data_IF_754096529472
#
_entry.id   IF_754096529472
#
_cell.length_a   1.000
_cell.length_b   1.000
_cell.length_c   1.000
_cell.angle_alpha   90.00
_cell.angle_beta   90.00
_cell.angle_gamma   90.00
#
_symmetry.space_group_name_H-M   'P 1'
#
loop_
_entity.id
_entity.type
_entity.pdbx_description
1 polymer ?
#
# COMPACT_ATOMS: atom_id res chain seq x y z
N UNK A 1 17.29 59.40 10.20
CA UNK A 1 17.00 58.58 9.13
C UNK A 1 16.82 56.95 9.93
N UNK A 2 15.60 56.80 10.27
CA UNK A 2 15.80 55.70 11.26
C UNK A 2 15.49 54.17 9.72
N UNK A 3 16.45 53.64 9.72
CA UNK A 3 15.81 52.62 9.23
C UNK A 3 15.05 51.37 9.83
N UNK A 4 14.05 51.41 9.34
CA UNK A 4 12.99 50.67 9.71
C UNK A 4 13.65 49.21 9.21
N UNK A 5 14.01 48.52 10.47
CA UNK A 5 14.40 46.93 9.69
C UNK A 5 12.72 46.00 9.82
N UNK A 6 12.23 45.62 8.97
CA UNK A 6 11.30 44.95 8.68
C UNK A 6 11.45 43.69 9.73
N UNK A 7 10.30 43.38 10.59
CA UNK A 7 10.83 42.33 11.46
C UNK A 7 11.25 40.86 10.71
N UNK A 8 11.82 40.56 10.91
CA UNK A 8 12.47 38.97 10.05
C UNK A 8 10.66 38.26 10.94
N UNK A 9 10.17 37.75 9.67
CA UNK A 9 8.91 36.96 9.91
C UNK A 9 9.53 35.57 10.04
N UNK A 10 9.57 35.04 11.39
CA UNK A 10 9.69 33.78 12.02
C UNK A 10 9.69 32.84 11.25
N UNK A 11 10.73 32.38 10.45
CA UNK A 11 10.86 31.23 9.95
C UNK A 11 10.43 29.91 10.26
N UNK A 12 8.99 29.53 9.60
CA UNK A 12 8.81 28.86 10.59
C UNK A 12 9.08 27.18 10.07
N UNK A 13 9.89 26.63 10.70
CA UNK A 13 11.01 25.26 10.30
C UNK A 13 10.28 24.44 10.11
N UNK A 14 10.04 23.16 9.06
CA UNK A 14 9.62 21.92 9.03
C UNK A 14 9.75 20.72 9.88
N UNK A 15 10.74 21.18 10.48
CA UNK A 15 11.31 20.12 11.75
C UNK A 15 10.78 20.29 13.29
N UNK A 16 10.33 21.69 13.22
CA UNK A 16 10.06 21.83 14.50
C UNK A 16 8.22 22.24 14.65
N UNK A 17 8.05 22.74 13.63
CA UNK A 17 6.14 22.53 13.38
C UNK A 17 6.18 22.12 12.08
N UNK A 18 5.72 20.74 11.80
CA UNK A 18 5.40 20.42 10.40
C UNK A 18 4.04 20.85 10.04
N UNK A 19 2.64 20.84 10.56
CA UNK A 19 1.68 21.40 10.44
C UNK A 19 1.79 23.26 10.27
N UNK A 20 2.26 23.62 11.17
CA UNK A 20 2.03 25.03 11.10
C UNK A 20 3.32 25.85 9.80
N UNK A 21 4.52 24.84 9.36
CA UNK A 21 5.00 25.02 7.79
C UNK A 21 4.64 24.37 6.91
N UNK A 22 3.80 23.48 6.91
CA UNK A 22 2.36 23.05 5.75
C UNK A 22 1.50 24.45 5.41
N UNK A 23 0.96 24.73 6.45
CA UNK A 23 0.15 26.03 6.20
C UNK A 23 0.80 27.38 5.68
N UNK A 24 1.90 27.88 6.57
CA UNK A 24 2.85 29.10 6.17
C UNK A 24 2.88 28.50 4.06
N UNK A 25 3.33 27.34 4.10
CA UNK A 25 4.14 27.36 2.26
C UNK A 25 2.90 27.41 1.61
N UNK A 26 1.40 27.06 2.03
CA UNK A 26 0.46 26.89 0.99
C UNK A 26 -0.39 28.20 1.27
N UNK A 27 0.14 29.72 2.10
CA UNK A 27 -0.17 30.67 2.04
C UNK A 27 0.50 31.46 1.27
N UNK A 28 2.12 31.41 1.17
CA UNK A 28 2.83 31.25 0.82
C UNK A 28 2.85 31.39 -1.12
N UNK A 29 2.51 30.10 -1.25
CA UNK A 29 2.28 29.63 -2.72
C UNK A 29 0.80 30.55 -3.26
N UNK A 30 -0.45 30.88 -2.49
CA UNK A 30 -1.18 31.45 -2.79
C UNK A 30 -1.07 32.61 -3.31
N UNK A 31 -0.22 33.11 -2.51
CA UNK A 31 0.23 35.01 -2.57
C UNK A 31 1.33 35.21 -3.32
N UNK A 32 1.89 33.76 -4.21
CA UNK A 32 2.85 33.88 -5.37
C UNK A 32 4.67 34.37 -4.71
N UNK A 33 4.52 34.40 -3.65
CA UNK A 33 5.83 34.53 -2.62
C UNK A 33 6.96 33.82 -3.02
N UNK A 34 8.00 34.66 -3.67
CA UNK A 34 9.22 33.77 -3.71
C UNK A 34 9.97 32.85 -2.41
N UNK A 35 9.32 33.62 -1.30
CA UNK A 35 10.17 32.64 -0.21
C UNK A 35 9.70 31.20 -0.04
N UNK A 36 9.07 30.71 -0.44
CA UNK A 36 8.11 29.63 -1.02
C UNK A 36 9.31 28.45 -0.93
N UNK A 37 9.68 27.77 -0.25
CA UNK A 37 10.89 26.49 0.35
C UNK A 37 10.12 25.38 -0.99
N UNK A 38 10.51 25.80 -2.02
CA UNK A 38 9.94 24.56 -3.36
C UNK A 38 10.69 23.48 -3.54
N UNK A 39 11.80 23.33 -2.51
CA UNK A 39 12.45 21.69 -2.71
C UNK A 39 11.91 20.91 -1.24
N UNK A 40 11.54 21.31 -0.07
CA UNK A 40 10.99 20.96 0.88
C UNK A 40 9.53 20.40 0.45
N UNK A 41 8.44 21.39 -0.38
CA UNK A 41 7.65 21.22 -0.92
C UNK A 41 7.20 20.34 -1.86
N UNK A 42 8.11 19.92 -2.63
CA UNK A 42 8.44 18.96 -4.07
C UNK A 42 8.89 17.39 -2.83
N UNK A 43 9.66 17.59 -2.25
CA UNK A 43 9.84 15.71 -1.66
C UNK A 43 8.90 15.55 -0.68
N UNK A 44 7.73 16.97 0.06
CA UNK A 44 6.33 16.26 0.25
C UNK A 44 5.13 15.68 -0.68
N UNK A 45 5.08 16.44 -1.58
CA UNK A 45 4.18 15.84 -2.50
C UNK A 45 4.62 14.65 -3.43
N UNK A 46 5.85 14.14 -3.36
CA UNK A 46 6.61 12.86 -3.77
C UNK A 46 6.41 11.77 -3.05
N UNK A 47 6.40 12.63 -1.44
CA UNK A 47 6.32 11.62 -0.37
C UNK A 47 4.62 10.95 0.03
N UNK A 48 3.56 11.76 -0.53
CA UNK A 48 2.84 11.69 -1.04
C UNK A 48 1.91 10.86 -1.97
N UNK A 49 2.87 11.36 -3.01
CA UNK A 49 2.49 10.00 -3.77
C UNK A 49 2.98 8.70 -3.73
N UNK A 50 4.20 8.79 -2.63
CA UNK A 50 4.59 7.42 -2.64
C UNK A 50 4.11 6.69 -1.49
N UNK A 51 3.14 7.23 -0.61
CA UNK A 51 2.26 6.43 0.24
C UNK A 51 1.09 6.48 -0.61
N UNK A 52 0.63 6.77 -1.67
CA UNK A 52 -0.56 5.64 -2.11
C UNK A 52 -0.02 4.63 -3.04
N UNK A 53 1.44 4.70 -3.78
CA UNK A 53 2.13 3.23 -3.74
C UNK A 53 1.68 1.99 -2.72
N UNK A 54 2.47 2.91 -1.63
CA UNK A 54 2.35 1.48 -0.55
C UNK A 54 0.88 1.17 -0.26
N UNK A 55 0.07 1.76 -0.27
CA UNK A 55 -1.25 2.00 0.52
C UNK A 55 -1.73 0.64 -0.32
N UNK A 56 -1.56 0.81 -1.95
CA UNK A 56 -1.94 0.31 -2.81
C UNK A 56 -1.55 -1.47 -2.08
N UNK A 57 0.00 -1.13 -2.39
CA UNK A 57 0.62 -2.45 -2.08
C UNK A 57 0.24 -3.36 -0.79
N UNK A 58 -0.25 -2.83 0.49
CA UNK A 58 -0.45 -3.01 1.46
C UNK A 58 -2.15 -3.81 1.38
N UNK A 59 -3.15 -2.87 0.83
CA UNK A 59 -3.76 -4.01 -0.01
C UNK A 59 -3.67 -5.42 -0.20
N UNK A 60 -3.20 -5.20 -1.56
CA UNK A 60 -2.26 -6.56 -2.34
C UNK A 60 -1.68 -7.86 -1.32
N UNK A 61 -0.46 -7.00 -0.33
CA UNK A 61 -0.38 -7.78 0.51
C UNK A 61 -1.17 -8.56 1.39
N UNK A 62 -2.43 -8.03 2.09
CA UNK A 62 -3.33 -8.40 2.39
C UNK A 62 -4.43 -9.60 2.22
N UNK A 63 -4.86 -9.35 0.95
CA UNK A 63 -4.94 -10.21 -0.35
C UNK A 63 -4.95 -11.45 -0.61
N UNK A 64 -3.37 -10.79 -1.25
CA UNK A 64 -3.24 -12.36 -1.48
C UNK A 64 -2.75 -13.41 -0.59
N UNK A 65 -2.39 -12.73 1.17
CA UNK A 65 -2.15 -13.36 2.25
C UNK A 65 -3.30 -14.26 2.35
N UNK A 66 -4.35 -13.79 2.53
CA UNK A 66 -5.98 -14.81 2.40
C UNK A 66 -6.07 -15.61 1.62
N UNK A 67 -5.78 -14.64 0.48
CA UNK A 67 -6.18 -16.57 -0.77
C UNK A 67 -5.15 -17.13 -0.73
N UNK A 68 -3.80 -16.90 -0.08
CA UNK A 68 -2.96 -18.25 0.14
C UNK A 68 -3.68 -18.95 1.35
N UNK A 69 -3.87 -18.43 2.39
CA UNK A 69 -4.60 -19.59 3.40
C UNK A 69 -5.43 -19.89 3.34
N UNK A 70 -6.83 -19.29 2.27
CA UNK A 70 -7.74 -19.39 2.07
C UNK A 70 -7.38 -20.77 1.06
N UNK A 71 -6.87 -20.94 0.02
CA UNK A 71 -6.28 -22.15 -0.62
C UNK A 71 -5.79 -23.03 -0.06
N UNK A 72 -4.97 -23.05 1.30
CA UNK A 72 -3.76 -24.09 1.44
C UNK A 72 -4.56 -24.77 3.06
N UNK A 73 -5.81 -24.04 3.81
CA UNK A 73 -5.85 -24.16 5.19
C UNK A 73 -7.58 -24.22 5.07
N UNK A 74 -8.27 -24.87 4.25
CA UNK A 74 -10.17 -25.51 4.36
C UNK A 74 -10.29 -25.58 5.36
N UNK A 75 -10.04 -26.27 6.17
CA UNK A 75 -10.47 -26.21 7.35
C UNK A 75 -10.29 -25.36 8.50
N UNK A 76 -9.52 -24.10 8.06
CA UNK A 76 -9.23 -23.07 8.74
C UNK A 76 -9.94 -21.55 8.33
N UNK A 77 -11.02 -21.97 7.22
CA UNK A 77 -11.60 -20.72 6.97
C UNK A 77 -12.69 -20.18 7.66
N UNK A 78 -12.18 -19.22 8.01
CA UNK A 78 -13.32 -18.16 9.15
C UNK A 78 -14.05 -17.14 8.44
N UNK A 79 -14.81 -16.52 9.21
CA UNK A 79 -15.50 -15.30 8.76
C UNK A 79 -14.25 -14.06 8.40
N UNK A 80 -13.18 -14.03 9.23
CA UNK A 80 -12.25 -12.91 9.26
C UNK A 80 -11.80 -13.42 8.22
N UNK A 81 -11.13 -14.24 7.55
CA UNK A 81 -10.63 -14.60 5.83
C UNK A 81 -11.36 -13.79 4.83
N UNK A 82 -12.78 -14.22 5.09
CA UNK A 82 -13.60 -14.36 4.28
C UNK A 82 -13.77 -12.55 3.72
N UNK A 83 -14.02 -11.89 4.84
CA UNK A 83 -14.26 -10.85 5.31
C UNK A 83 -12.85 -9.63 4.45
N UNK A 84 -11.25 -9.99 4.87
CA UNK A 84 -10.42 -9.66 4.54
C UNK A 84 -10.12 -9.63 2.79
N UNK A 85 -11.02 -10.81 2.02
CA UNK A 85 -10.82 -11.29 0.52
C UNK A 85 -12.32 -10.03 0.16
N UNK A 86 -12.85 -10.35 0.62
CA UNK A 86 -14.31 -9.63 -0.44
C UNK A 86 -14.16 -7.76 0.21
N UNK A 87 -13.22 -7.32 1.20
CA UNK A 87 -12.77 -6.12 1.25
C UNK A 87 -11.39 -5.21 0.50
N UNK A 88 -10.43 -6.01 0.67
CA UNK A 88 -9.50 -5.60 0.09
C UNK A 88 -9.63 -5.38 -1.83
N UNK A 89 -10.07 -5.93 -2.27
CA UNK A 89 -10.35 -5.53 -3.64
C UNK A 89 -10.66 -4.30 -4.36
N UNK A 90 -12.00 -3.84 -3.07
CA UNK A 90 -12.85 -2.44 -3.28
C UNK A 90 -11.84 -1.66 -2.88
N UNK A 91 -11.03 -1.84 -1.58
CA UNK A 91 -9.91 -0.58 -1.56
C UNK A 91 -8.94 -0.64 -2.35
N UNK A 92 -8.47 -1.48 -3.19
CA UNK A 92 -7.47 -1.80 -4.61
C UNK A 92 -8.84 -0.89 -5.63
N UNK A 93 -9.65 -1.39 -5.65
CA UNK A 93 -10.78 -0.21 -6.86
C UNK A 93 -11.05 1.03 -6.94
N UNK A 94 -11.24 1.30 -5.29
CA UNK A 94 -11.16 2.89 -4.72
C UNK A 94 -10.14 3.70 -5.18
N UNK A 95 -8.77 2.70 -4.97
CA UNK A 95 -7.84 3.67 -5.20
C UNK A 95 -7.16 3.69 -6.42
N UNK A 96 -7.66 3.20 -7.51
CA UNK A 96 -7.21 3.14 -8.38
C UNK A 96 -8.31 3.97 -9.33
N UNK A 97 -9.53 4.39 -8.61
CA UNK A 97 -10.45 4.85 -8.75
C UNK A 97 -10.21 6.74 -8.77
N UNK A 98 -9.42 6.64 -7.51
CA UNK A 98 -9.32 8.14 -7.57
C UNK A 98 -7.69 8.47 -7.99
N UNK A 99 -6.85 7.33 -8.39
CA UNK A 99 -5.29 7.47 -8.82
C UNK A 99 -5.23 6.66 -10.09
N UNK A 100 -5.88 7.29 -11.22
CA UNK A 100 -5.69 6.02 -12.35
C UNK A 100 -4.19 5.85 -13.03
N UNK A 101 -3.55 6.97 -12.49
CA UNK A 101 -2.26 6.40 -12.93
C UNK A 101 -1.35 5.44 -11.78
N UNK A 102 -2.03 5.20 -11.07
CA UNK A 102 -1.72 3.72 -10.11
C UNK A 102 -1.90 2.24 -11.49
N UNK A 103 -2.48 2.11 -12.08
CA UNK A 103 -2.93 1.33 -12.83
C UNK A 103 -2.25 0.29 -13.70
N UNK A 104 -1.09 1.12 -14.20
CA UNK A 104 -0.10 0.66 -14.59
C UNK A 104 1.01 -0.10 -13.74
N UNK A 105 1.03 -0.04 -12.82
CA UNK A 105 1.76 -0.38 -11.61
C UNK A 105 1.29 -1.35 -10.65
N UNK A 106 0.31 -2.17 -11.15
CA UNK A 106 -0.24 -2.82 -10.56
C UNK A 106 0.20 -4.02 -10.37
N UNK A 107 0.49 -4.33 -12.06
CA UNK A 107 1.29 -5.74 -12.18
C UNK A 107 3.26 -6.27 -11.52
N UNK A 108 3.78 -4.98 -11.30
CA UNK A 108 4.91 -4.71 -10.59
C UNK A 108 4.54 -5.44 -9.15
N UNK A 109 3.57 -4.07 -8.99
CA UNK A 109 3.44 -4.38 -7.32
C UNK A 109 2.69 -6.25 -6.71
N UNK A 110 2.06 -5.89 -7.64
CA UNK A 110 1.41 -7.48 -7.45
C UNK A 110 2.87 -8.56 -6.86
N UNK A 111 3.34 -8.74 -7.82
CA UNK A 111 4.98 -9.56 -7.77
C UNK A 111 5.69 -8.76 -6.52
N UNK A 112 5.88 -7.67 -5.93
CA UNK A 112 6.44 -7.33 -4.67
C UNK A 112 5.69 -7.79 -3.57
N UNK A 113 4.24 -7.60 -3.73
CA UNK A 113 3.37 -7.90 -2.58
C UNK A 113 3.13 -9.33 -2.75
N UNK A 114 2.97 -9.91 -3.58
CA UNK A 114 3.19 -11.35 -3.18
C UNK A 114 4.43 -11.75 -2.65
N UNK A 115 5.41 -11.92 -2.68
CA UNK A 115 6.72 -12.08 -1.95
C UNK A 115 6.65 -11.73 -0.71
N UNK A 116 6.03 -10.95 -0.45
CA UNK A 116 5.80 -10.81 0.97
C UNK A 116 4.89 -11.73 1.45
N UNK A 117 3.57 -11.29 0.85
CA UNK A 117 2.37 -11.97 1.27
C UNK A 117 2.72 -13.90 1.81
N UNK A 118 3.42 -14.34 1.07
CA UNK A 118 3.58 -15.52 0.93
C UNK A 118 4.52 -15.68 1.56
N UNK A 119 5.40 -14.75 2.14
CA UNK A 119 6.46 -15.19 3.81
C UNK A 119 5.39 -15.04 4.90
N UNK A 120 4.50 -13.96 5.08
CA UNK A 120 3.70 -13.60 6.27
C UNK A 120 2.63 -15.24 6.34
N UNK A 121 2.32 -15.11 5.05
CA UNK A 121 0.95 -16.34 5.40
C UNK A 121 2.09 -17.89 5.66
N UNK A 122 2.88 -17.88 4.98
CA UNK A 122 3.83 -19.09 5.66
C UNK A 122 4.17 -18.70 7.19
N UNK A 123 4.51 -18.12 7.63
CA UNK A 123 4.79 -17.79 9.08
C UNK A 123 3.35 -18.18 10.07
N UNK A 124 2.17 -16.91 9.45
CA UNK A 124 1.24 -17.46 10.14
C UNK A 124 0.26 -18.57 10.24
N UNK A 125 0.47 -19.64 8.83
CA UNK A 125 0.08 -20.62 8.94
C UNK A 125 0.93 -22.12 9.82
N UNK A 126 2.15 -21.57 10.52
CA UNK A 126 3.32 -22.37 11.24
C UNK A 126 3.32 -23.30 9.68
N UNK A 127 4.13 -22.84 8.74
CA UNK A 127 4.53 -24.00 7.35
C UNK A 127 6.12 -24.23 7.58
N UNK A 128 6.01 -25.74 7.72
CA UNK A 128 7.75 -25.75 8.03
C UNK A 128 8.56 -25.14 6.54
N UNK A 129 9.76 -25.25 6.38
CA UNK A 129 10.45 -24.79 5.47
C UNK A 129 10.44 -25.75 4.00
N UNK A 130 10.09 -27.16 4.22
CA UNK A 130 9.85 -27.45 3.06
C UNK A 130 8.71 -27.42 2.96
N UNK A 131 7.31 -27.51 3.00
CA UNK A 131 6.01 -26.86 3.32
C UNK A 131 5.71 -25.74 2.58
N UNK A 132 6.50 -24.35 3.27
CA UNK A 132 7.16 -23.24 2.54
C UNK A 132 7.53 -22.96 1.30
N UNK A 133 8.45 -23.88 0.57
CA UNK A 133 9.08 -24.51 -0.30
C UNK A 133 8.48 -24.54 -1.40
N UNK A 134 7.51 -25.32 -0.98
CA UNK A 134 6.25 -25.67 -2.46
C UNK A 134 5.32 -24.71 -2.55
N UNK A 135 5.27 -23.38 -1.58
CA UNK A 135 4.26 -22.26 -2.15
C UNK A 135 4.93 -21.68 -3.41
N UNK A 136 4.01 -21.43 -5.05
CA UNK A 136 4.31 -20.99 -5.74
C UNK A 136 5.10 -19.82 -5.30
N UNK A 137 6.18 -19.86 -6.48
CA UNK A 137 7.30 -18.44 -6.35
C UNK A 137 7.04 -17.26 -7.07
N UNK A 138 6.02 -17.34 -8.33
CA UNK A 138 5.13 -16.29 -8.68
C UNK A 138 3.77 -15.99 -8.32
N UNK A 139 2.98 -14.99 -7.94
CA UNK A 139 1.44 -15.09 -7.99
C UNK A 139 0.80 -15.78 -8.90
N UNK A 140 -0.25 -16.92 -8.35
CA UNK A 140 -0.45 -17.56 -9.60
C UNK A 140 -1.79 -17.10 -9.79
N UNK A 141 -2.38 -15.75 -9.76
CA UNK A 141 -3.57 -15.26 -9.78
C UNK A 141 -3.47 -14.09 -10.76
N UNK A 142 -3.95 -14.06 -12.11
CA UNK A 142 -4.43 -12.55 -12.14
C UNK A 142 -4.87 -11.28 -12.21
N UNK A 143 -4.32 -10.44 -12.23
CA UNK A 143 -5.17 -8.92 -12.28
C UNK A 143 -6.19 -8.83 -11.76
N UNK A 144 -7.08 -9.59 -12.53
CA UNK A 144 -8.56 -9.71 -13.01
C UNK A 144 -9.65 -10.38 -12.01
N UNK A 145 -8.58 -11.78 -11.71
CA UNK A 145 -9.26 -12.41 -10.46
C UNK A 145 -8.57 -11.99 -9.31
N UNK A 146 -7.83 -10.74 -9.15
CA UNK A 146 -7.67 -10.58 -7.84
C UNK A 146 -8.31 -9.59 -8.02
N UNK A 147 -8.94 -8.89 -8.53
CA UNK A 147 -10.07 -7.33 -8.20
C UNK A 147 -11.27 -7.99 -8.53
N UNK A 148 -11.60 -9.30 -8.94
CA UNK A 148 -12.90 -9.64 -8.43
C UNK A 148 -13.34 -10.25 -7.37
N UNK A 149 -14.20 -9.58 -6.77
CA UNK A 149 -14.85 -9.83 -5.21
C UNK A 149 -15.19 -11.11 -5.17
N UNK A 150 -15.74 -11.72 -6.00
CA UNK A 150 -16.63 -12.92 -5.98
C UNK A 150 -15.46 -14.29 -6.60
N UNK A 151 -13.80 -13.86 -6.94
CA UNK A 151 -12.48 -14.78 -6.58
C UNK A 151 -12.54 -15.55 -5.32
N UNK A 152 -12.48 -16.62 -5.49
CA UNK A 152 -12.00 -17.47 -4.47
C UNK A 152 -11.55 -18.53 -5.17
N UNK A 153 -9.95 -19.05 -4.89
CA UNK A 153 -9.24 -19.84 -5.06
C UNK A 153 -9.75 -21.14 -4.90
N UNK A 154 -9.57 -22.70 -5.72
CA UNK A 154 -10.01 -23.90 -5.21
C UNK A 154 -9.13 -24.27 -4.59
N UNK A 155 -9.48 -25.15 -3.44
CA UNK A 155 -8.35 -25.91 -2.44
C UNK A 155 -7.37 -26.96 -3.34
N UNK A 156 -5.90 -26.46 -3.10
CA UNK A 156 -5.24 -27.13 -3.68
C UNK A 156 -5.75 -28.51 -2.42
N UNK A 157 -5.92 -29.76 -2.60
CA UNK A 157 -5.91 -31.05 -2.41
C UNK A 157 -4.66 -31.71 -2.33
N UNK A 158 -4.12 -31.22 -1.00
CA UNK A 158 -2.65 -32.18 -0.67
C UNK A 158 -3.09 -33.41 -0.95
N UNK A 159 -2.74 -34.00 -2.06
CA UNK A 159 -2.39 -35.55 -1.73
C UNK A 159 -2.25 -36.02 -0.43
N UNK A 160 -3.28 -36.52 0.30
CA UNK A 160 -2.81 -37.57 1.50
C UNK A 160 -1.84 -38.88 0.96
N UNK A 161 -0.41 -38.52 1.68
CA UNK A 161 0.54 -39.62 1.20
C UNK A 161 -0.12 -40.65 1.59
N UNK A 162 -0.45 -41.39 0.52
CA UNK A 162 -0.21 -42.92 0.90
C UNK A 162 1.16 -43.46 1.63
#
# INVERSE_FOLDING_TARGET
MVTATAPAIDRIEKSRDFHAWLLDQATRLRLGDMRVDRESLAEELEAMAACERRELRSHLEVLLKHLLKWQLQPNRRGMSWRNSVKVAPRGIEDLLEDSPSLKPLVIELISKAYARARTDAADEMRLTRAQAARLPEACPWTVEQLLDAEFWPRPKHGKAGA
#
